data_IF_748781726325
#
_entry.id   IF_748781726325
#
_cell.length_a   1.000
_cell.length_b   1.000
_cell.length_c   1.000
_cell.angle_alpha   90.00
_cell.angle_beta   90.00
_cell.angle_gamma   90.00
#
_symmetry.space_group_name_H-M   'P 1'
#
loop_
_entity.id
_entity.type
_entity.pdbx_description
1 polymer ?
#
# COMPACT_ATOMS: atom_id res chain seq x y z
N UNK A 1 17.18 -13.90 -15.16
CA UNK A 1 16.94 -12.22 -15.58
C UNK A 1 16.99 -11.71 -14.40
N UNK A 2 17.96 -10.60 -13.78
CA UNK A 2 17.89 -9.60 -12.98
C UNK A 2 17.12 -8.60 -13.34
N UNK A 3 15.99 -8.47 -12.14
CA UNK A 3 15.35 -7.28 -12.37
C UNK A 3 16.10 -6.33 -11.35
N UNK A 4 16.47 -5.03 -12.10
CA UNK A 4 17.28 -4.09 -11.26
C UNK A 4 16.28 -3.45 -10.78
N UNK A 5 15.28 -2.97 -11.19
CA UNK A 5 14.09 -2.67 -10.91
C UNK A 5 13.05 -2.81 -9.65
N UNK A 6 12.90 -1.46 -8.65
CA UNK A 6 11.81 -1.87 -7.53
C UNK A 6 10.51 -1.88 -7.80
N UNK A 7 9.48 -1.85 -7.19
CA UNK A 7 8.47 -1.68 -7.89
C UNK A 7 8.02 0.29 -7.32
N UNK A 8 9.15 0.78 -7.04
CA UNK A 8 9.08 2.50 -7.52
C UNK A 8 8.95 2.85 -8.80
N UNK A 9 9.36 2.05 -9.85
CA UNK A 9 9.80 1.71 -11.61
C UNK A 9 8.26 2.17 -12.02
N UNK A 10 7.89 3.38 -12.76
CA UNK A 10 6.91 3.25 -13.60
C UNK A 10 6.38 1.99 -14.05
N UNK A 11 7.39 1.28 -14.98
CA UNK A 11 6.91 0.03 -15.90
C UNK A 11 6.45 -1.02 -15.12
N UNK A 12 7.48 -1.09 -14.02
CA UNK A 12 6.90 -1.98 -13.09
C UNK A 12 5.96 -2.07 -11.97
N UNK A 13 5.89 -0.89 -11.84
CA UNK A 13 4.28 -0.62 -10.64
C UNK A 13 2.66 -0.68 -12.21
N UNK A 14 3.26 -0.35 -13.63
CA UNK A 14 2.06 -0.75 -14.40
C UNK A 14 1.90 -1.84 -14.57
N UNK A 15 2.83 -2.79 -14.57
CA UNK A 15 2.55 -4.29 -14.88
C UNK A 15 1.95 -5.04 -13.65
N UNK A 16 2.37 -4.67 -12.53
CA UNK A 16 1.72 -4.99 -11.12
C UNK A 16 0.28 -5.06 -11.33
N UNK A 17 -0.19 -4.08 -11.47
CA UNK A 17 -1.53 -3.56 -11.64
C UNK A 17 -2.14 -3.92 -12.73
N UNK A 18 -1.90 -4.64 -13.77
CA UNK A 18 -2.14 -4.97 -14.78
C UNK A 18 -3.06 -6.31 -14.25
N UNK A 19 -2.66 -6.78 -13.28
CA UNK A 19 -3.49 -7.97 -12.80
C UNK A 19 -4.78 -7.47 -12.13
N UNK A 20 -5.77 -7.81 -12.19
CA UNK A 20 -7.48 -7.62 -11.86
C UNK A 20 -7.08 -7.95 -10.62
N UNK A 21 -6.48 -9.06 -10.20
CA UNK A 21 -6.65 -9.45 -8.39
C UNK A 21 -5.87 -8.21 -7.59
N UNK A 22 -4.58 -8.30 -8.02
CA UNK A 22 -4.07 -7.51 -7.44
C UNK A 22 -4.77 -5.53 -7.46
N UNK A 23 -5.11 -5.68 -8.25
CA UNK A 23 -6.10 -4.31 -8.43
C UNK A 23 -7.56 -4.38 -7.39
N UNK A 24 -8.05 -5.93 -7.14
CA UNK A 24 -9.23 -6.03 -5.98
C UNK A 24 -8.82 -6.38 -5.31
N UNK A 25 -7.53 -6.75 -4.52
CA UNK A 25 -6.94 -6.87 -3.06
C UNK A 25 -6.40 -5.04 -3.17
N UNK A 26 -6.23 -4.47 -3.63
CA UNK A 26 -5.98 -3.08 -3.22
C UNK A 26 -7.27 -2.31 -3.33
N UNK A 27 -8.39 -2.59 -3.64
CA UNK A 27 -9.43 -1.84 -3.36
C UNK A 27 -10.32 -2.43 -2.10
N UNK A 28 -9.94 -3.27 -1.80
CA UNK A 28 -10.57 -4.34 -0.77
C UNK A 28 -9.75 -3.87 0.40
N UNK A 29 -8.22 -3.71 0.82
CA UNK A 29 -7.63 -2.87 1.57
C UNK A 29 -7.84 -1.47 1.75
N UNK A 30 -8.35 -0.65 0.52
CA UNK A 30 -8.58 0.23 0.68
C UNK A 30 -10.09 1.16 1.25
N UNK A 31 -11.15 -0.08 1.23
CA UNK A 31 -12.11 0.10 1.79
C UNK A 31 -12.13 -0.65 3.63
N UNK A 32 -11.30 -1.53 3.99
CA UNK A 32 -11.09 -1.45 5.18
C UNK A 32 -9.98 -0.49 5.78
N UNK A 33 -9.07 0.49 5.15
CA UNK A 33 -8.34 1.31 6.04
C UNK A 33 -9.68 2.27 6.23
N UNK A 34 -10.15 2.52 4.99
CA UNK A 34 -11.11 3.55 5.39
C UNK A 34 -12.09 3.22 6.33
N UNK A 35 -12.19 2.66 7.11
CA UNK A 35 -13.19 2.34 7.90
C UNK A 35 -12.43 2.63 9.26
N UNK A 36 -11.44 2.27 9.33
CA UNK A 36 -10.01 2.24 10.65
C UNK A 36 -9.86 3.69 10.83
N UNK A 37 -9.26 4.08 9.47
CA UNK A 37 -8.90 6.11 9.18
C UNK A 37 -10.50 6.68 9.39
N UNK A 38 -11.63 6.07 9.06
CA UNK A 38 -12.72 7.07 9.49
C UNK A 38 -13.00 7.61 10.91
N UNK A 39 -14.30 8.16 11.11
CA UNK A 39 -15.15 8.05 12.35
C UNK A 39 -14.99 7.19 13.36
N UNK A 40 -15.14 6.05 13.06
CA UNK A 40 -15.22 4.78 13.70
C UNK A 40 -13.71 4.48 14.24
N UNK A 41 -12.45 4.49 13.38
CA UNK A 41 -11.22 4.51 14.34
C UNK A 41 -11.17 5.63 15.49
N UNK A 42 -11.67 7.16 14.82
CA UNK A 42 -12.09 8.24 15.33
C UNK A 42 -12.25 7.86 16.49
N UNK A 43 -13.69 7.43 16.88
CA UNK A 43 -14.36 7.61 17.86
C UNK A 43 -13.80 6.25 19.01
N UNK A 44 -13.30 5.07 18.12
CA UNK A 44 -12.33 4.62 18.88
C UNK A 44 -10.97 5.03 19.69
N UNK A 45 -10.67 5.87 19.25
CA UNK A 45 -9.42 6.98 19.56
C UNK A 45 -8.11 5.67 19.10
N UNK A 46 -8.09 5.61 17.86
CA UNK A 46 -7.05 5.03 16.96
C UNK A 46 -6.05 6.52 16.64
N UNK A 47 -5.37 6.71 17.06
CA UNK A 47 -4.05 7.94 17.00
C UNK A 47 -3.00 7.14 15.50
N UNK A 48 -2.89 5.54 15.74
CA UNK A 48 -1.88 5.17 14.63
C UNK A 48 -2.52 4.17 13.96
N UNK A 49 -1.99 3.62 12.68
CA UNK A 49 -2.62 2.57 11.95
C UNK A 49 -1.27 2.03 11.36
N UNK A 50 -0.52 0.98 11.82
CA UNK A 50 0.58 0.42 10.79
C UNK A 50 0.04 -0.45 10.01
N UNK A 51 0.49 -0.62 8.50
CA UNK A 51 0.31 -1.59 7.18
C UNK A 51 1.19 -2.87 6.70
N UNK A 52 1.63 -3.52 6.91
CA UNK A 52 2.78 -4.21 6.83
C UNK A 52 2.29 -4.91 5.28
N UNK A 53 3.04 -4.94 4.17
CA UNK A 53 2.47 -4.83 2.79
C UNK A 53 3.84 -6.10 2.45
N UNK A 54 3.77 -7.82 2.06
CA UNK A 54 4.76 -8.25 1.96
C UNK A 54 5.13 -9.07 0.34
N UNK A 55 5.69 -9.14 0.32
CA UNK A 55 5.91 -9.95 -0.86
C UNK A 55 7.64 -11.03 -1.21
N UNK A 56 7.73 -12.02 -1.78
CA UNK A 56 9.05 -12.84 -1.76
C UNK A 56 9.98 -12.43 -1.17
N UNK A 57 10.36 -11.47 -2.05
CA UNK A 57 11.49 -10.26 -2.02
C UNK A 57 11.54 -9.03 -1.20
N UNK A 58 10.69 -8.71 -0.75
CA UNK A 58 9.86 -7.54 0.00
C UNK A 58 10.17 -6.14 -1.58
N UNK A 59 10.88 -6.26 -2.63
CA UNK A 59 10.97 -5.49 -3.45
C UNK A 59 10.29 -4.93 -4.88
N UNK A 60 9.14 -5.80 -4.95
CA UNK A 60 8.51 -5.48 -6.35
C UNK A 60 6.93 -4.56 -6.27
N UNK A 61 6.68 -6.56 -5.61
CA UNK A 61 4.62 -5.90 -5.46
C UNK A 61 4.25 -5.33 -4.23
N UNK A 62 5.21 -5.71 -3.19
CA UNK A 62 4.73 -4.88 -2.05
C UNK A 62 5.31 -3.63 -2.44
N UNK A 63 6.42 -2.64 -3.09
CA UNK A 63 6.73 -2.18 -2.87
C UNK A 63 5.58 -1.22 -3.91
N UNK A 64 5.50 -1.28 -5.15
CA UNK A 64 4.21 -0.73 -5.77
C UNK A 64 3.05 -1.12 -5.37
N UNK A 65 2.23 -1.91 -4.41
CA UNK A 65 0.97 -1.65 -3.79
C UNK A 65 1.21 -0.75 -2.67
N UNK A 66 2.02 -1.04 -1.77
CA UNK A 66 2.10 0.12 -0.79
C UNK A 66 2.38 1.67 -0.83
N UNK A 67 2.87 1.60 -2.17
CA UNK A 67 3.06 3.15 -2.74
C UNK A 67 1.69 3.73 -3.01
N UNK A 68 1.18 2.89 -4.03
CA UNK A 68 -0.33 3.40 -4.60
C UNK A 68 -0.93 3.19 -3.17
N UNK A 69 -1.15 2.63 -2.25
CA UNK A 69 -1.71 2.44 -1.31
C UNK A 69 -1.89 3.66 -0.41
N UNK A 70 -0.50 4.11 -0.03
CA UNK A 70 -0.57 5.74 0.65
C UNK A 70 -0.50 6.53 -0.14
N UNK A 71 -0.35 6.94 -1.34
CA UNK A 71 -0.84 7.46 -2.27
C UNK A 71 -2.47 8.04 -2.20
N UNK A 72 -3.31 6.85 -1.72
CA UNK A 72 -4.71 6.94 -2.08
C UNK A 72 -4.86 7.44 -0.27
N UNK A 73 -4.60 6.77 0.91
CA UNK A 73 -4.53 7.22 2.04
C UNK A 73 -4.29 8.44 2.58
N UNK A 74 -3.03 9.80 1.67
CA UNK A 74 -2.91 10.92 1.68
C UNK A 74 -3.87 11.83 1.42
N UNK A 75 -4.67 10.73 0.46
CA UNK A 75 -5.47 11.75 -0.57
C UNK A 75 -7.19 11.78 0.66
N UNK A 76 -7.09 10.96 1.64
CA UNK A 76 -7.71 11.29 2.09
C UNK A 76 -7.78 12.22 3.56
N UNK A 77 -6.86 12.82 3.83
CA UNK A 77 -5.97 13.46 4.47
C UNK A 77 -5.03 13.17 5.79
N UNK A 78 -5.14 11.75 5.81
CA UNK A 78 -3.99 11.29 6.36
C UNK A 78 -2.47 11.53 6.29
N UNK A 79 -1.82 11.51 6.99
CA UNK A 79 -0.37 11.88 7.15
C UNK A 79 0.60 10.14 7.44
N UNK A 80 1.18 10.14 6.35
CA UNK A 80 1.31 8.41 6.01
C UNK A 80 2.92 8.21 5.51
N UNK A 81 3.77 7.56 6.32
CA UNK A 81 4.79 7.29 6.62
C UNK A 81 4.94 5.59 5.73
N UNK A 82 6.34 5.63 4.77
CA UNK A 82 6.50 4.54 4.27
C UNK A 82 7.94 4.28 4.14
N UNK A 83 8.18 3.09 5.06
CA UNK A 83 9.75 2.53 5.52
C UNK A 83 9.64 1.18 4.60
N UNK A 84 10.56 1.01 4.45
CA UNK A 84 10.97 -0.23 4.22
C UNK A 84 11.58 -1.06 4.83
N UNK A 85 11.15 -2.61 5.20
CA UNK A 85 11.88 -3.06 6.19
C UNK A 85 13.26 -3.34 5.60
N UNK A 86 14.34 -3.18 6.10
CA UNK A 86 15.27 -3.96 5.92
C UNK A 86 15.79 -5.26 6.86
N UNK A 87 15.88 -6.39 7.04
CA UNK A 87 16.29 -7.25 7.45
C UNK A 87 17.47 -7.71 7.14
#
# INVERSE_FOLDING_TARGET
MRVQYSGLHPALRAAVFQDPRVQQELQSTLMELRQVCGPWGEYAGVEDVAVAVCCIAGMHRSVSFVEEMARRVRGWGWEVDVAASSS
#
